data_IF_959722388285
#
_entry.id   IF_959722388285
#
_cell.length_a   1.000
_cell.length_b   1.000
_cell.length_c   1.000
_cell.angle_alpha   90.00
_cell.angle_beta   90.00
_cell.angle_gamma   90.00
#
_symmetry.space_group_name_H-M   'P 1'
#
loop_
_entity.id
_entity.type
_entity.pdbx_description
1 polymer ?
#
# COMPACT_ATOMS: atom_id res chain seq x y z
N UNK A 1 -0.73 -4.13 -18.27
CA UNK A 1 -2.65 -4.94 -18.46
C UNK A 1 -2.22 -6.10 -19.81
N UNK A 2 -1.21 -6.03 -20.31
CA UNK A 2 -0.68 -6.86 -21.03
C UNK A 2 -0.48 -8.32 -20.34
N UNK A 3 -0.83 -8.62 -18.94
CA UNK A 3 -0.01 -10.03 -18.87
C UNK A 3 -1.46 -10.40 -17.89
N UNK A 4 -2.09 -9.41 -17.15
CA UNK A 4 -3.03 -10.12 -16.38
C UNK A 4 -4.72 -10.16 -17.00
N UNK A 5 -4.86 -9.73 -18.23
CA UNK A 5 -6.09 -9.96 -18.75
C UNK A 5 -5.79 -11.49 -19.51
N UNK A 6 -4.87 -11.95 -19.99
CA UNK A 6 -4.79 -13.32 -20.56
C UNK A 6 -4.94 -14.32 -19.44
N UNK A 7 -4.63 -14.24 -17.93
CA UNK A 7 -4.71 -15.16 -17.06
C UNK A 7 -6.17 -14.80 -16.29
N UNK A 8 -6.93 -13.58 -16.40
CA UNK A 8 -8.25 -13.37 -16.45
C UNK A 8 -8.91 -14.80 -17.50
N UNK A 9 -8.65 -14.38 -18.54
CA UNK A 9 -9.53 -15.64 -19.67
C UNK A 9 -9.07 -16.92 -19.21
N UNK A 10 -8.26 -17.51 -18.98
CA UNK A 10 -8.24 -18.87 -18.29
C UNK A 10 -9.40 -19.63 -17.69
N UNK A 11 -9.97 -18.82 -16.72
CA UNK A 11 -10.68 -18.62 -15.87
C UNK A 11 -12.29 -18.51 -16.31
N UNK A 12 -12.21 -18.14 -17.85
CA UNK A 12 -13.82 -18.15 -18.19
C UNK A 12 -14.94 -19.21 -17.75
N UNK A 13 -14.16 -20.00 -17.60
CA UNK A 13 -15.30 -21.86 -17.73
C UNK A 13 -15.39 -22.27 -16.39
N UNK A 14 -14.12 -21.43 -15.15
CA UNK A 14 -13.83 -21.90 -14.11
C UNK A 14 -14.09 -21.11 -13.14
N UNK A 15 -14.80 -20.21 -12.80
CA UNK A 15 -14.65 -18.75 -12.17
C UNK A 15 -14.37 -18.97 -10.66
N UNK A 16 -15.01 -20.01 -10.51
CA UNK A 16 -14.32 -20.45 -9.00
C UNK A 16 -12.88 -20.30 -8.46
N UNK A 17 -12.16 -20.96 -9.41
CA UNK A 17 -10.61 -20.82 -9.89
C UNK A 17 -10.06 -19.27 -10.26
N UNK A 18 -10.67 -18.48 -10.27
CA UNK A 18 -10.39 -17.15 -10.45
C UNK A 18 -9.57 -16.42 -9.88
N UNK A 19 -9.33 -16.40 -8.33
CA UNK A 19 -8.85 -16.31 -7.05
C UNK A 19 -7.06 -16.64 -7.46
N UNK A 20 -6.91 -18.19 -7.46
CA UNK A 20 -5.27 -17.54 -8.07
C UNK A 20 -4.99 -16.62 -8.88
N UNK A 21 -5.36 -16.14 -9.95
CA UNK A 21 -4.69 -14.66 -10.97
C UNK A 21 -4.60 -13.79 -10.05
N UNK A 22 -5.31 -13.24 -8.95
CA UNK A 22 -5.14 -12.40 -8.25
C UNK A 22 -3.56 -12.75 -7.18
N UNK A 23 -3.85 -13.43 -6.73
CA UNK A 23 -2.99 -14.48 -5.89
C UNK A 23 -1.32 -14.47 -6.24
N UNK A 24 -1.12 -14.98 -7.39
CA UNK A 24 0.22 -14.58 -8.16
C UNK A 24 0.18 -13.54 -9.13
N UNK A 25 -0.91 -12.81 -9.19
CA UNK A 25 -0.60 -11.48 -9.65
C UNK A 25 -0.02 -10.08 -8.56
N UNK A 26 0.10 -10.39 -7.34
CA UNK A 26 -0.13 -9.74 -6.00
C UNK A 26 0.97 -8.76 -6.39
N UNK A 27 1.98 -9.23 -6.32
CA UNK A 27 3.65 -8.11 -6.66
C UNK A 27 3.13 -7.28 -8.12
N UNK A 28 2.92 -7.63 -9.04
CA UNK A 28 2.36 -7.18 -10.55
C UNK A 28 1.69 -5.81 -9.82
N UNK A 29 0.13 -5.95 -9.55
CA UNK A 29 -0.88 -5.41 -8.79
C UNK A 29 -0.08 -4.34 -7.61
N UNK A 30 0.54 -4.52 -6.63
CA UNK A 30 1.17 -3.56 -5.88
C UNK A 30 2.45 -2.66 -6.44
N UNK A 31 2.84 -3.22 -7.22
CA UNK A 31 4.00 -2.58 -7.99
C UNK A 31 3.06 -1.48 -8.70
N UNK A 32 2.39 -1.83 -9.36
CA UNK A 32 1.68 -0.80 -10.80
C UNK A 32 0.58 -0.12 -10.06
N UNK A 33 -0.37 -0.08 -8.85
CA UNK A 33 -1.07 0.59 -8.09
C UNK A 33 -0.07 1.51 -7.45
N UNK A 34 1.05 1.00 -6.65
CA UNK A 34 1.93 2.42 -5.80
C UNK A 34 2.56 3.06 -7.16
N UNK A 35 3.00 2.87 -8.23
CA UNK A 35 3.71 3.69 -9.16
C UNK A 35 2.55 4.73 -9.26
N UNK A 36 1.52 4.52 -9.76
CA UNK A 36 0.28 4.98 -10.41
C UNK A 36 0.15 5.90 -9.58
N UNK A 37 -0.36 6.17 -8.15
CA UNK A 37 -1.04 6.63 -6.93
C UNK A 37 -0.21 7.44 -6.22
N UNK A 38 1.41 6.78 -6.35
CA UNK A 38 2.40 8.20 -5.87
C UNK A 38 2.25 8.96 -7.06
N UNK A 39 2.82 8.66 -8.25
CA UNK A 39 2.61 9.76 -9.10
C UNK A 39 0.90 10.44 -9.24
N UNK A 40 0.11 10.27 -8.64
CA UNK A 40 -1.42 10.45 -8.99
C UNK A 40 -1.00 12.18 -8.42
N UNK A 41 -0.75 12.22 -7.50
CA UNK A 41 -1.55 14.00 -6.66
C UNK A 41 -0.62 14.86 -7.34
N UNK A 42 1.34 14.82 -8.19
CA UNK A 42 1.97 16.02 -9.14
C UNK A 42 0.95 15.83 -10.21
N UNK A 43 0.62 14.66 -11.02
CA UNK A 43 0.06 14.41 -12.43
C UNK A 43 -1.29 14.92 -12.40
N UNK A 44 -2.19 14.99 -11.28
CA UNK A 44 -3.94 15.48 -11.02
C UNK A 44 -3.70 16.83 -11.33
N UNK A 45 -2.64 17.56 -10.41
CA UNK A 45 -2.29 18.85 -10.24
C UNK A 45 -2.13 19.00 -11.74
N UNK A 46 -1.19 19.25 -12.65
CA UNK A 46 -0.64 19.38 -13.87
C UNK A 46 -1.92 18.73 -14.78
N UNK A 47 -2.66 18.57 -14.72
CA UNK A 47 -4.05 18.10 -15.23
C UNK A 47 -4.70 18.63 -15.65
N UNK A 48 -5.18 19.48 -14.50
CA UNK A 48 -6.10 20.68 -13.92
C UNK A 48 -5.52 21.83 -14.34
N UNK A 49 -3.95 22.37 -14.96
CA UNK A 49 -3.86 23.04 -15.67
C UNK A 49 -4.72 23.42 -16.78
N UNK A 50 -5.58 25.19 -16.64
CA UNK A 50 -5.92 25.87 -17.56
C UNK A 50 -5.55 24.95 -19.11
N UNK A 51 -4.29 25.09 -19.67
CA UNK A 51 -3.26 24.61 -20.71
C UNK A 51 -3.44 23.37 -21.04
N UNK A 52 -4.05 22.33 -20.32
CA UNK A 52 -3.62 21.11 -20.16
C UNK A 52 -5.11 20.85 -20.65
N UNK A 53 -6.04 21.28 -19.65
CA UNK A 53 -7.58 21.18 -19.77
C UNK A 53 -7.67 21.29 -21.41
N UNK A 54 -7.31 22.45 -21.69
CA UNK A 54 -7.44 22.95 -23.53
C UNK A 54 -7.29 22.08 -24.04
N UNK A 55 -6.10 21.64 -23.89
CA UNK A 55 -5.08 20.72 -25.11
C UNK A 55 -6.00 19.41 -24.99
N UNK A 56 -6.43 19.12 -23.98
CA UNK A 56 -6.95 17.43 -23.90
C UNK A 56 -8.38 17.74 -24.23
N UNK A 57 -9.29 18.89 -24.52
CA UNK A 57 -10.55 18.99 -24.82
C UNK A 57 -10.60 19.53 -26.31
N UNK A 58 -9.35 20.28 -26.80
CA UNK A 58 -9.71 20.15 -28.43
C UNK A 58 -8.97 18.78 -28.81
N UNK A 59 -8.14 17.70 -28.47
CA UNK A 59 -7.46 16.52 -28.92
C UNK A 59 -9.43 15.85 -28.94
N UNK A 60 -10.21 15.68 -28.05
CA UNK A 60 -11.58 15.07 -27.72
C UNK A 60 -12.08 15.30 -28.73
N UNK A 61 -12.75 17.08 -28.83
CA UNK A 61 -13.27 17.27 -30.12
C UNK A 61 -12.91 16.87 -31.30
N UNK A 62 -11.64 17.00 -31.95
CA UNK A 62 -10.64 16.69 -33.07
C UNK A 62 -11.25 15.26 -33.05
N UNK A 63 -11.22 14.30 -32.20
CA UNK A 63 -11.25 12.88 -32.56
C UNK A 63 -12.86 12.53 -32.03
N UNK A 64 -13.97 13.49 -32.09
CA UNK A 64 -15.40 13.20 -32.06
C UNK A 64 -15.73 12.37 -30.65
N UNK A 65 -15.25 12.64 -29.87
CA UNK A 65 -15.31 11.51 -28.38
C UNK A 65 -16.34 12.22 -27.46
N UNK A 66 -16.91 11.58 -27.06
CA UNK A 66 -18.21 11.92 -25.84
C UNK A 66 -17.45 12.72 -25.09
N UNK A 67 -18.29 13.70 -24.70
CA UNK A 67 -17.76 14.55 -23.45
C UNK A 67 -17.92 13.59 -21.99
N UNK A 68 -17.78 12.95 -21.95
CA UNK A 68 -17.54 12.08 -20.64
C UNK A 68 -16.34 10.80 -20.75
N UNK A 69 -15.81 10.96 -21.78
CA UNK A 69 -14.42 10.85 -22.32
C UNK A 69 -13.28 11.53 -22.25
N UNK A 70 -13.67 12.40 -20.94
CA UNK A 70 -12.14 13.37 -21.04
C UNK A 70 -11.08 12.77 -20.38
N UNK A 71 -9.69 13.36 -20.12
CA UNK A 71 -8.80 12.82 -19.44
C UNK A 71 -9.30 12.34 -18.05
N UNK A 72 -9.92 13.07 -17.30
CA UNK A 72 -9.91 13.12 -15.89
C UNK A 72 -10.85 11.19 -15.88
N UNK A 73 -11.85 11.48 -17.02
CA UNK A 73 -12.69 10.05 -16.48
C UNK A 73 -11.91 9.48 -17.19
N UNK A 74 -10.03 9.29 -17.62
CA UNK A 74 -9.80 8.11 -17.41
C UNK A 74 -8.43 7.76 -16.47
N UNK A 75 -8.20 8.58 -15.84
CA UNK A 75 -7.18 8.78 -14.95
C UNK A 75 -7.66 8.06 -13.36
N UNK A 76 -9.18 8.03 -13.72
CA UNK A 76 -9.62 7.98 -12.45
C UNK A 76 -9.93 6.04 -12.61
N UNK A 77 -9.90 5.51 -13.94
CA UNK A 77 -10.12 4.47 -14.15
C UNK A 77 -9.38 3.24 -13.21
N UNK A 78 -8.39 3.12 -13.02
CA UNK A 78 -7.23 2.35 -12.62
C UNK A 78 -7.85 2.03 -11.00
N UNK A 79 -7.76 3.26 -10.35
CA UNK A 79 -8.61 3.39 -8.87
C UNK A 79 -9.84 2.98 -8.70
N UNK A 80 -10.54 2.95 -9.90
CA UNK A 80 -11.69 2.41 -9.93
C UNK A 80 -12.04 0.86 -10.07
N UNK A 81 -10.62 0.45 -11.26
CA UNK A 81 -10.95 -0.78 -11.13
C UNK A 81 -10.79 -1.84 -10.21
N UNK A 82 -9.75 -1.69 -9.22
CA UNK A 82 -9.24 -2.15 -8.04
C UNK A 82 -10.62 -2.17 -7.00
N UNK A 83 -11.33 -1.22 -7.27
CA UNK A 83 -12.65 -1.39 -6.25
C UNK A 83 -13.17 -2.16 -7.16
N UNK A 84 -13.72 -2.53 -8.54
CA UNK A 84 -14.22 -3.33 -9.30
C UNK A 84 -14.32 -5.04 -8.83
N UNK A 85 -12.49 -4.62 -8.99
CA UNK A 85 -12.44 -6.70 -8.41
C UNK A 85 -12.90 -6.45 -7.43
N UNK A 86 -12.56 -6.06 -6.17
CA UNK A 86 -12.71 -6.12 -4.79
C UNK A 86 -14.34 -6.96 -5.02
N UNK A 87 -15.19 -5.82 -5.48
CA UNK A 87 -16.81 -6.14 -5.49
C UNK A 87 -16.99 -7.49 -6.09
N UNK A 88 -16.56 -7.70 -7.20
CA UNK A 88 -16.57 -8.91 -7.83
C UNK A 88 -16.16 -10.22 -6.99
N UNK A 89 -15.35 -10.29 -6.34
CA UNK A 89 -14.52 -11.14 -5.51
C UNK A 89 -15.61 -11.42 -4.22
N UNK A 90 -15.94 -10.36 -4.02
CA UNK A 90 -17.22 -10.42 -2.68
C UNK A 90 -18.35 -11.33 -3.15
N UNK A 91 -18.64 -11.08 -4.52
CA UNK A 91 -19.98 -11.65 -5.14
C UNK A 91 -19.22 -12.82 -5.30
N UNK A 92 -17.98 -13.17 -5.76
CA UNK A 92 -17.90 -14.92 -5.56
C UNK A 92 -17.93 -15.54 -4.41
N UNK A 93 -17.15 -14.95 -3.19
CA UNK A 93 -17.37 -15.39 -2.18
C UNK A 93 -18.77 -15.83 -1.39
N UNK A 94 -19.78 -14.60 -1.77
CA UNK A 94 -20.79 -15.15 -1.54
C UNK A 94 -21.78 -16.30 -2.20
N UNK A 95 -21.55 -16.61 -3.19
CA UNK A 95 -22.06 -17.41 -4.16
C UNK A 95 -21.19 -18.71 -4.52
N UNK A 96 -20.15 -18.69 -4.22
CA UNK A 96 -19.50 -20.17 -4.92
C UNK A 96 -19.38 -20.87 -3.86
N UNK A 97 -19.04 -22.07 -4.23
CA UNK A 97 -18.98 -23.23 -2.90
C UNK A 97 -17.93 -23.70 -2.83
N UNK A 98 -17.09 -24.35 -3.95
CA UNK A 98 -15.43 -24.47 -4.02
C UNK A 98 -15.00 -23.28 -4.01
N UNK A 99 -13.46 -23.37 -4.01
CA UNK A 99 -11.98 -22.34 -3.61
C UNK A 99 -12.31 -21.16 -2.54
N UNK A 100 -13.69 -21.62 -1.76
CA UNK A 100 -14.31 -19.84 -1.26
C UNK A 100 -12.66 -19.53 -0.46
N UNK A 101 -12.05 -19.89 -0.12
CA UNK A 101 -10.72 -19.74 0.84
C UNK A 101 -10.03 -18.50 -0.39
N UNK A 102 -9.26 -19.41 -1.12
CA UNK A 102 -8.49 -19.05 -2.27
C UNK A 102 -9.12 -17.67 -2.92
N UNK A 103 -10.58 -17.81 -3.04
CA UNK A 103 -11.22 -16.07 -3.42
C UNK A 103 -11.20 -15.66 -2.30
N UNK A 104 -11.11 -15.88 -1.31
CA UNK A 104 -11.22 -14.71 0.42
C UNK A 104 -9.78 -14.24 0.19
N UNK A 105 -8.59 -15.10 0.19
CA UNK A 105 -6.91 -14.79 0.31
C UNK A 105 -6.66 -13.58 -1.42
N UNK A 106 -7.51 -14.10 -2.26
CA UNK A 106 -7.75 -13.01 -3.16
C UNK A 106 -8.36 -11.46 -3.16
N UNK A 107 -9.62 -11.77 -2.40
CA UNK A 107 -10.29 -10.41 -1.66
C UNK A 107 -9.43 -9.60 -0.49
N UNK A 108 -8.23 -10.56 -0.21
CA UNK A 108 -7.46 -10.19 0.83
C UNK A 108 -6.75 -8.77 0.14
N UNK A 109 -5.54 -9.91 -0.91
CA UNK A 109 -4.93 -9.00 -1.77
C UNK A 109 -5.27 -7.82 -2.45
N UNK A 110 -6.65 -7.85 -2.89
CA UNK A 110 -7.19 -7.00 -3.96
C UNK A 110 -7.47 -5.37 -2.58
N UNK A 111 -7.76 -5.71 -1.71
CA UNK A 111 -8.07 -4.90 -0.86
C UNK A 111 -7.30 -4.35 -0.46
N UNK A 112 -5.59 -5.04 -0.09
CA UNK A 112 -4.51 -4.48 0.50
C UNK A 112 -3.60 -3.52 -0.77
N UNK A 113 -4.06 -3.47 -1.77
CA UNK A 113 -3.37 -2.83 -3.01
C UNK A 113 -3.38 -1.28 -2.65
N UNK A 114 -4.74 -0.91 -2.31
CA UNK A 114 -5.05 0.41 -2.08
C UNK A 114 -4.50 0.77 -1.07
N UNK A 115 -4.85 0.57 -0.34
CA UNK A 115 -4.36 0.48 0.70
C UNK A 115 -2.84 0.68 1.32
N UNK A 116 -2.07 0.29 0.92
CA UNK A 116 -0.42 -0.21 0.63
C UNK A 116 -0.01 1.01 -0.22
N UNK A 117 -0.65 1.64 -1.38
CA UNK A 117 -0.28 2.86 -2.26
C UNK A 117 -0.43 4.05 -1.31
N UNK A 118 -1.40 4.08 -0.54
CA UNK A 118 -2.40 5.19 0.11
C UNK A 118 -0.65 5.44 1.36
N UNK A 119 -0.46 4.17 1.68
CA UNK A 119 0.37 4.42 3.32
C UNK A 119 2.18 4.56 2.80
N UNK A 120 2.00 4.31 0.71
CA UNK A 120 3.43 5.12 0.77
C UNK A 120 3.62 6.98 0.17
N UNK A 121 2.23 6.77 -0.28
CA UNK A 121 2.04 8.36 -0.67
C UNK A 121 2.29 9.06 0.70
N UNK A 122 1.69 8.65 1.59
CA UNK A 122 2.45 9.33 3.28
C UNK A 122 3.53 9.04 3.55
N UNK A 123 4.33 8.14 3.08
CA UNK A 123 5.45 7.74 3.82
C UNK A 123 6.54 8.36 2.47
N UNK A 124 5.86 8.75 1.12
CA UNK A 124 7.07 9.50 0.38
C UNK A 124 7.02 10.83 0.53
N UNK A 125 6.31 11.52 1.41
CA UNK A 125 6.36 12.09 1.91
C UNK A 125 7.43 12.61 3.11
N UNK A 126 7.55 11.90 3.46
CA UNK A 126 8.65 11.80 4.60
C UNK A 126 10.37 11.71 3.78
N UNK A 127 10.99 12.92 3.44
CA UNK A 127 12.21 12.79 2.53
C UNK A 127 13.17 12.28 3.54
N UNK A 128 13.92 11.38 3.06
CA UNK A 128 15.16 10.74 3.46
C UNK A 128 15.78 10.28 4.84
N UNK A 129 14.29 9.12 4.85
CA UNK A 129 15.04 8.38 5.93
C UNK A 129 15.55 6.51 5.04
N UNK A 130 16.04 6.40 5.01
CA UNK A 130 17.14 5.72 4.73
C UNK A 130 16.64 4.13 6.45
N UNK A 131 15.75 3.67 5.97
CA UNK A 131 15.36 2.76 7.53
C UNK A 131 16.48 1.56 7.37
N UNK A 132 17.11 1.47 6.38
CA UNK A 132 18.84 0.68 6.51
C UNK A 132 19.47 1.08 8.07
N UNK A 133 19.18 2.31 8.19
CA UNK A 133 19.71 2.34 9.67
C UNK A 133 19.32 2.41 10.64
N UNK A 134 18.55 2.00 11.08
CA UNK A 134 17.64 2.11 12.55
C UNK A 134 17.78 0.86 13.28
N UNK A 135 18.05 1.16 14.22
CA UNK A 135 18.28 0.54 15.66
C UNK A 135 16.88 0.60 16.99
N UNK A 136 16.57 -0.62 17.41
CA UNK A 136 16.01 -1.11 18.48
C UNK A 136 16.58 -1.02 19.52
N UNK A 137 16.38 0.12 20.90
CA UNK A 137 16.48 -0.09 22.02
C UNK A 137 15.67 -0.33 22.85
N UNK A 138 15.50 -1.48 23.15
CA UNK A 138 13.84 -2.41 23.94
C UNK A 138 14.10 -1.70 25.73
N UNK A 139 15.09 -1.36 26.28
CA UNK A 139 14.89 -1.05 27.62
C UNK A 139 14.98 0.76 27.42
N UNK A 140 14.19 1.68 28.00
CA UNK A 140 14.30 3.02 28.56
C UNK A 140 14.15 3.04 30.00
N UNK A 141 14.71 3.79 30.89
CA UNK A 141 14.78 3.82 32.48
C UNK A 141 13.19 4.10 32.42
N UNK A 142 12.95 3.75 33.70
CA UNK A 142 11.92 4.61 34.48
C UNK A 142 10.27 3.91 33.94
N UNK A 143 10.14 3.14 32.55
CA UNK A 143 9.01 2.88 32.44
C UNK A 143 8.92 1.51 31.33
N UNK A 144 8.52 0.64 31.93
CA UNK A 144 8.50 -0.93 31.11
C UNK A 144 7.89 -0.65 29.89
N UNK A 145 6.88 0.26 29.19
CA UNK A 145 6.41 0.49 27.89
C UNK A 145 6.91 1.40 27.30
N UNK A 146 8.05 1.94 27.86
CA UNK A 146 8.94 2.71 26.63
C UNK A 146 9.85 1.99 26.23
N UNK A 147 10.12 2.22 24.88
CA UNK A 147 11.53 2.03 23.88
C UNK A 147 11.73 2.64 22.85
N UNK A 148 13.34 2.63 22.34
CA UNK A 148 13.53 4.03 21.86
C UNK A 148 14.08 3.28 20.22
N UNK A 149 14.07 3.92 19.63
CA UNK A 149 14.97 3.89 17.86
C UNK A 149 15.71 4.99 17.32
N UNK A 150 16.41 4.40 17.04
CA UNK A 150 18.06 5.02 16.75
C UNK A 150 18.61 5.29 15.54
N UNK A 151 18.77 6.05 14.50
CA UNK A 151 19.01 6.14 13.28
C UNK A 151 20.52 5.96 13.32
N UNK A 152 21.28 5.36 12.50
CA UNK A 152 22.85 5.05 12.65
C UNK A 152 23.57 4.15 13.19
N UNK A 153 24.79 3.83 12.85
CA UNK A 153 25.28 2.86 13.18
C UNK A 153 26.18 3.44 14.16
N UNK A 154 26.47 4.28 14.24
CA UNK A 154 27.52 4.90 15.74
C UNK A 154 25.97 5.16 17.03
N UNK A 155 26.59 4.96 17.89
CA UNK A 155 25.77 5.35 19.22
C UNK A 155 25.84 6.68 19.72
N UNK A 156 25.10 7.49 18.42
CA UNK A 156 25.01 8.78 19.32
C UNK A 156 23.29 9.12 20.01
N UNK A 157 23.35 9.49 21.04
CA UNK A 157 21.85 10.44 21.56
C UNK A 157 20.80 11.59 20.31
N UNK A 158 21.65 12.13 19.05
CA UNK A 158 21.04 13.10 18.50
C UNK A 158 20.09 12.96 17.51
N UNK A 159 20.00 11.49 17.58
CA UNK A 159 18.87 10.52 16.26
C UNK A 159 18.53 9.65 17.08
N UNK A 160 17.80 9.90 18.86
CA UNK A 160 17.21 8.82 19.30
C UNK A 160 16.03 9.32 19.33
N UNK A 161 14.55 8.70 19.02
CA UNK A 161 13.38 8.94 19.45
C UNK A 161 12.65 7.96 20.30
N UNK A 162 12.45 8.94 21.61
CA UNK A 162 11.78 7.32 22.31
C UNK A 162 9.89 7.58 21.97
N UNK A 163 9.79 6.18 22.22
CA UNK A 163 8.01 6.23 21.93
C UNK A 163 7.70 5.42 23.20
N UNK A 164 6.57 5.72 23.87
CA UNK A 164 6.13 4.87 24.68
C UNK A 164 4.64 4.10 23.92
N UNK A 165 4.67 3.12 24.10
CA UNK A 165 3.48 1.99 24.49
C UNK A 165 2.33 1.80 25.00
N UNK A 166 0.87 1.40 24.46
CA UNK A 166 -0.29 1.70 25.78
C UNK A 166 0.23 0.82 26.80
N UNK A 167 1.08 -0.34 26.42
CA UNK A 167 1.44 -1.15 27.44
C UNK A 167 2.73 -1.65 27.25
N UNK A 168 3.53 -2.94 28.22
CA UNK A 168 4.78 -3.44 27.86
C UNK A 168 4.52 -4.65 27.19
N UNK A 169 2.93 -5.00 26.90
CA UNK A 169 2.67 -6.33 25.99
C UNK A 169 2.39 -5.42 24.46
N UNK A 170 2.30 -4.55 24.37
CA UNK A 170 2.08 -3.64 23.18
C UNK A 170 3.75 -3.06 22.60
N UNK A 171 4.41 -3.25 23.78
CA UNK A 171 5.97 -2.99 23.47
C UNK A 171 6.57 -4.01 22.99
N UNK A 172 6.62 -5.20 23.59
CA UNK A 172 7.00 -6.43 22.85
C UNK A 172 6.50 -6.78 21.53
N UNK A 173 5.23 -6.64 21.78
CA UNK A 173 4.89 -7.14 19.86
C UNK A 173 5.43 -5.96 19.32
N UNK A 174 5.57 -4.92 19.39
CA UNK A 174 6.17 -3.70 18.55
C UNK A 174 7.80 -3.71 18.51
N UNK A 175 8.47 -3.68 19.41
CA UNK A 175 10.25 -4.40 19.12
C UNK A 175 10.23 -5.40 18.78
N UNK A 176 9.38 -6.33 18.44
CA UNK A 176 9.36 -7.74 17.93
C UNK A 176 9.06 -7.50 16.19
N UNK A 177 7.77 -6.95 15.89
CA UNK A 177 7.72 -6.33 14.32
C UNK A 177 8.94 -5.57 14.06
N UNK A 178 9.75 -4.49 14.62
CA UNK A 178 10.56 -3.34 14.21
C UNK A 178 11.86 -4.36 13.72
N UNK A 179 11.83 -5.44 14.52
CA UNK A 179 13.45 -6.37 14.34
C UNK A 179 13.39 -7.41 13.74
N UNK A 180 11.92 -8.00 13.34
CA UNK A 180 11.36 -8.73 12.06
C UNK A 180 12.09 -8.09 10.74
N UNK A 181 11.28 -6.94 11.16
CA UNK A 181 11.44 -5.67 9.36
C UNK A 181 13.02 -5.57 9.30
N UNK A 182 13.46 -5.18 10.39
CA UNK A 182 14.79 -5.01 10.35
C UNK A 182 15.98 -5.64 10.16
N UNK A 183 15.44 -7.35 9.67
CA UNK A 183 16.08 -8.76 9.75
C UNK A 183 15.93 -8.74 8.53
N UNK A 184 14.60 -9.03 8.07
CA UNK A 184 14.33 -9.24 6.54
C UNK A 184 14.71 -7.95 5.19
N UNK A 185 15.05 -6.64 6.07
CA UNK A 185 15.76 -6.30 5.12
C UNK A 185 17.53 -6.47 4.82
N UNK A 186 17.62 -7.36 5.42
CA UNK A 186 19.44 -7.79 5.31
C UNK A 186 19.34 -8.93 4.38
N UNK A 187 18.15 -10.11 4.03
CA UNK A 187 17.65 -10.85 3.52
C UNK A 187 17.13 -10.72 2.23
N UNK A 188 16.14 -9.91 2.09
CA UNK A 188 15.32 -9.89 1.17
C UNK A 188 15.63 -8.43 0.57
N UNK A 189 16.45 -8.69 -1.31
CA UNK A 189 16.50 -7.78 -2.38
C UNK A 189 15.20 -7.08 -2.64
N UNK A 190 14.89 -5.93 -2.67
CA UNK A 190 13.79 -5.34 -2.96
C UNK A 190 12.12 -5.23 -2.83
N UNK A 191 11.70 -6.67 -2.49
CA UNK A 191 10.56 -7.35 -2.25
C UNK A 191 9.86 -6.68 -0.54
N UNK A 192 10.49 -7.03 0.15
CA UNK A 192 10.01 -7.24 1.09
C UNK A 192 9.88 -5.99 2.28
N UNK A 193 11.01 -4.77 1.77
CA UNK A 193 10.24 -3.47 1.91
C UNK A 193 8.96 -3.19 2.40
N UNK A 194 8.66 -3.24 1.27
CA UNK A 194 7.17 -2.94 0.98
C UNK A 194 6.09 -3.23 2.17
N UNK A 195 6.14 -4.51 2.54
CA UNK A 195 5.17 -5.06 3.60
C UNK A 195 5.87 -4.54 5.38
N UNK A 196 6.66 -3.89 4.79
CA UNK A 196 7.43 -3.18 6.27
C UNK A 196 6.27 -1.80 6.77
N UNK A 197 6.08 -1.46 5.26
CA UNK A 197 5.54 0.66 5.32
C UNK A 197 4.08 0.74 5.97
N UNK A 198 3.26 -0.44 5.38
CA UNK A 198 2.19 -1.21 5.71
C UNK A 198 1.61 -1.64 7.37
N UNK A 199 3.05 -1.90 7.78
CA UNK A 199 2.95 -2.11 9.36
C UNK A 199 3.29 -0.95 10.26
N UNK A 200 4.30 -0.01 9.58
CA UNK A 200 4.63 0.77 10.47
C UNK A 200 3.29 2.45 10.54
N UNK A 201 2.50 2.45 9.04
CA UNK A 201 1.14 2.85 9.03
C UNK A 201 0.29 2.53 10.46
N UNK A 202 -0.01 1.58 10.24
CA UNK A 202 -0.92 1.03 11.30
C UNK A 202 -0.08 1.47 12.65
N UNK A 203 0.86 1.17 12.85
CA UNK A 203 1.87 1.43 14.02
C UNK A 203 1.25 3.21 14.98
N UNK A 204 1.88 3.56 13.54
CA UNK A 204 1.42 5.23 13.92
C UNK A 204 -0.31 5.91 13.84
N UNK A 205 -0.89 5.26 13.34
CA UNK A 205 -2.53 5.84 13.09
C UNK A 205 -3.06 5.16 14.65
N UNK A 206 -1.84 4.25 15.22
CA UNK A 206 -2.54 3.66 16.77
C UNK A 206 -2.00 4.54 17.97
N UNK A 207 -0.81 5.18 17.46
CA UNK A 207 -0.31 6.37 18.35
C UNK A 207 -1.46 7.36 18.35
N UNK A 208 -1.77 7.90 17.47
CA UNK A 208 -2.47 9.08 17.21
C UNK A 208 -3.75 9.39 17.92
N UNK A 209 -4.05 7.84 17.96
CA UNK A 209 -5.74 7.48 18.86
C UNK A 209 -5.56 8.00 20.26
N UNK A 210 -4.22 7.46 21.02
CA UNK A 210 -4.66 7.09 22.08
C UNK A 210 -3.59 8.98 23.09
N UNK A 211 -3.76 9.56 22.27
CA UNK A 211 -3.12 11.52 22.56
C UNK A 211 -4.00 12.42 22.88
N UNK A 212 -5.70 11.59 22.33
CA UNK A 212 -6.75 12.24 22.85
C UNK A 212 -7.80 12.08 23.75
N UNK A 213 -7.31 11.37 24.80
CA UNK A 213 -8.09 11.04 25.72
C UNK A 213 -7.15 11.25 27.42
#
# INVERSE_FOLDING_TARGET
>A
MRVFLPELIKYENDPEDVGYCFIFSVEILNSLYTEYCVNMEQNNYLITLPEAVQFFSEIREKNSLEHNQNLQSFIIKPVQRITRYRLMLEQLVKNCKNNVEEIKEAYDVVVSVPRRANDLMHLGNFDGYKLAEINVCEHVEGDPSKFALRQGSVPSNELRTELRAANEQCKVHWVKKIRELMQGLMTANLGMLYVMIASFSMLFLHCRRNESK
#
